data_IF_075872489992
#
_entry.id   IF_075872489992
#
_cell.length_a   1.000
_cell.length_b   1.000
_cell.length_c   1.000
_cell.angle_alpha   90.00
_cell.angle_beta   90.00
_cell.angle_gamma   90.00
#
_symmetry.space_group_name_H-M   'P 1'
#
loop_
_entity.id
_entity.type
_entity.pdbx_description
1 polymer ?
#
# COMPACT_ATOMS: atom_id res chain seq x y z
N UNK A 1 12.82 -57.04 -40.96
CA UNK A 1 11.52 -56.16 -41.08
C UNK A 1 11.73 -55.26 -39.60
N UNK A 2 12.09 -54.20 -39.81
CA UNK A 2 12.68 -53.03 -38.92
C UNK A 2 11.73 -52.43 -39.03
N UNK A 3 11.15 -51.83 -37.77
CA UNK A 3 10.28 -50.89 -37.66
C UNK A 3 11.05 -49.97 -36.92
N UNK A 4 10.93 -48.14 -36.92
CA UNK A 4 11.86 -47.61 -36.01
C UNK A 4 10.36 -46.61 -35.57
N UNK A 5 10.58 -45.94 -34.25
CA UNK A 5 10.24 -44.66 -33.79
C UNK A 5 10.27 -44.59 -32.50
N UNK A 6 11.50 -44.12 -31.61
CA UNK A 6 11.54 -42.80 -31.26
C UNK A 6 10.44 -41.28 -30.57
N UNK A 7 10.43 -42.25 -29.71
CA UNK A 7 9.49 -41.28 -28.53
C UNK A 7 10.55 -39.87 -28.24
N UNK A 8 9.34 -39.09 -28.39
CA UNK A 8 10.04 -37.45 -28.61
C UNK A 8 10.06 -36.92 -26.61
N UNK A 9 11.03 -37.00 -25.94
CA UNK A 9 10.64 -36.37 -25.18
C UNK A 9 10.80 -34.78 -25.14
N UNK A 10 9.49 -34.23 -24.89
CA UNK A 10 9.37 -32.84 -24.53
C UNK A 10 9.71 -31.88 -23.21
N UNK A 11 10.70 -30.89 -23.46
CA UNK A 11 11.23 -30.46 -22.47
C UNK A 11 10.15 -29.69 -21.96
N UNK A 12 9.97 -29.72 -20.42
CA UNK A 12 9.12 -28.55 -19.93
C UNK A 12 8.98 -27.54 -20.25
N UNK A 13 7.41 -27.11 -20.48
CA UNK A 13 7.71 -26.03 -21.23
C UNK A 13 7.52 -24.41 -20.09
N UNK A 14 8.48 -23.54 -20.87
CA UNK A 14 9.15 -22.38 -20.11
C UNK A 14 7.79 -21.73 -19.17
N UNK A 15 6.73 -21.78 -19.61
CA UNK A 15 5.37 -21.26 -18.85
C UNK A 15 5.49 -21.74 -17.24
N UNK A 16 5.29 -23.22 -17.57
CA UNK A 16 5.23 -23.62 -15.74
C UNK A 16 7.07 -23.05 -14.82
N UNK A 17 8.35 -22.77 -15.53
CA UNK A 17 8.98 -21.89 -15.02
C UNK A 17 8.69 -20.61 -14.39
N UNK A 18 8.15 -20.08 -15.17
CA UNK A 18 7.86 -18.97 -14.82
C UNK A 18 6.62 -18.35 -14.13
N UNK A 19 5.53 -19.38 -13.86
CA UNK A 19 4.53 -19.72 -13.17
C UNK A 19 4.67 -19.56 -11.58
N UNK A 20 5.99 -20.57 -11.33
CA UNK A 20 6.29 -20.92 -10.29
C UNK A 20 7.76 -19.93 -9.26
N UNK A 21 7.92 -19.47 -10.44
CA UNK A 21 9.30 -18.08 -9.79
C UNK A 21 8.22 -16.55 -10.01
N UNK A 22 7.17 -16.30 -10.06
CA UNK A 22 6.09 -15.52 -10.37
C UNK A 22 5.48 -16.16 -8.39
N UNK A 23 5.00 -17.15 -8.86
CA UNK A 23 4.43 -17.76 -6.75
C UNK A 23 5.29 -17.70 -6.29
N UNK A 24 6.06 -17.73 -5.87
CA UNK A 24 7.39 -18.20 -4.96
C UNK A 24 7.69 -17.03 -4.62
N UNK A 25 7.84 -15.73 -5.88
CA UNK A 25 7.97 -14.35 -5.10
C UNK A 25 7.26 -13.30 -4.55
N UNK A 26 6.55 -13.97 -4.95
CA UNK A 26 4.97 -13.50 -4.35
C UNK A 26 4.26 -13.89 -3.38
N UNK A 27 4.48 -15.50 -2.61
CA UNK A 27 4.65 -15.94 -1.42
C UNK A 27 5.51 -15.47 -0.93
N UNK A 28 6.98 -15.52 -1.04
CA UNK A 28 8.00 -14.54 -0.31
C UNK A 28 7.52 -13.25 0.34
N UNK A 29 7.32 -12.44 -1.11
CA UNK A 29 6.46 -10.77 -0.73
C UNK A 29 5.33 -11.17 0.30
N UNK A 30 4.65 -12.12 0.58
CA UNK A 30 3.17 -12.02 1.81
C UNK A 30 3.89 -12.47 3.06
N UNK A 31 4.73 -13.68 2.77
CA UNK A 31 5.27 -14.06 3.76
C UNK A 31 6.33 -13.47 4.27
N UNK A 32 7.25 -12.12 4.27
CA UNK A 32 8.07 -11.80 4.98
C UNK A 32 7.73 -10.44 5.83
N UNK A 33 6.65 -10.14 5.60
CA UNK A 33 6.00 -9.09 6.62
C UNK A 33 5.67 -10.14 7.96
N UNK A 34 4.72 -11.30 7.21
CA UNK A 34 4.28 -11.89 8.31
C UNK A 34 5.39 -12.53 9.54
N UNK A 35 6.41 -13.08 9.19
CA UNK A 35 7.65 -13.38 9.16
C UNK A 35 8.30 -12.41 10.21
N UNK A 36 8.17 -11.16 10.28
CA UNK A 36 8.95 -9.97 10.88
C UNK A 36 7.95 -9.89 11.72
N UNK A 37 6.73 -9.54 11.59
CA UNK A 37 5.61 -9.61 12.48
C UNK A 37 5.92 -10.41 14.02
N UNK A 38 6.41 -12.36 13.93
CA UNK A 38 6.09 -12.96 14.41
C UNK A 38 7.37 -13.44 15.17
N UNK A 39 8.39 -12.76 14.70
CA UNK A 39 9.84 -12.94 15.15
C UNK A 39 9.96 -11.23 16.19
N UNK A 40 9.06 -10.60 15.75
CA UNK A 40 9.61 -9.28 16.97
C UNK A 40 8.38 -9.68 18.07
N UNK A 41 7.25 -10.40 17.79
CA UNK A 41 6.32 -11.03 18.72
C UNK A 41 6.85 -11.96 19.72
N UNK A 42 7.94 -12.74 18.92
CA UNK A 42 8.88 -13.59 19.74
C UNK A 42 9.83 -13.46 20.13
N UNK A 43 10.86 -11.76 20.43
CA UNK A 43 11.52 -11.43 20.99
C UNK A 43 10.60 -10.01 21.87
N UNK A 44 9.53 -9.27 21.55
CA UNK A 44 9.10 -9.26 22.52
C UNK A 44 8.44 -9.99 24.04
N UNK A 45 8.02 -11.10 23.66
CA UNK A 45 8.11 -11.82 24.85
C UNK A 45 8.70 -12.76 25.40
N UNK A 46 10.34 -12.78 24.76
CA UNK A 46 10.88 -13.37 25.54
C UNK A 46 11.94 -12.17 26.64
N UNK A 47 11.99 -11.18 25.90
CA UNK A 47 12.64 -9.65 26.87
C UNK A 47 11.80 -9.94 27.93
N UNK A 48 9.71 -9.53 27.36
CA UNK A 48 9.30 -9.53 28.33
C UNK A 48 9.25 -10.72 29.97
N UNK A 49 9.47 -11.76 29.12
CA UNK A 49 9.46 -12.70 30.24
C UNK A 49 10.68 -12.88 30.82
N UNK A 50 11.71 -12.54 30.76
CA UNK A 50 13.49 -11.96 31.12
C UNK A 50 13.22 -11.04 32.43
N UNK A 51 12.25 -10.44 31.59
CA UNK A 51 12.25 -9.25 33.13
C UNK A 51 11.14 -9.24 34.10
N UNK A 52 10.66 -10.12 33.80
CA UNK A 52 9.29 -10.42 34.75
C UNK A 52 9.79 -11.10 35.92
N UNK A 53 10.56 -12.14 36.31
CA UNK A 53 11.31 -12.49 37.56
C UNK A 53 11.57 -11.51 38.81
N UNK A 54 11.81 -10.55 37.88
CA UNK A 54 12.78 -8.98 38.66
C UNK A 54 11.74 -7.87 39.03
N UNK A 55 10.83 -8.52 39.11
CA UNK A 55 9.23 -7.48 39.44
C UNK A 55 9.04 -7.55 41.01
N UNK A 56 8.81 -5.72 41.47
CA UNK A 56 8.35 -5.96 43.27
C UNK A 56 7.42 -6.68 43.43
N UNK A 57 7.48 -7.27 44.41
CA UNK A 57 6.14 -7.69 45.63
C UNK A 57 5.78 -9.36 44.53
N UNK A 58 4.50 -9.39 44.75
CA UNK A 58 3.69 -10.66 44.68
C UNK A 58 3.78 -10.79 42.77
N UNK A 59 4.12 -9.56 41.92
CA UNK A 59 4.02 -9.47 40.70
C UNK A 59 5.40 -10.92 40.60
N UNK A 60 5.94 -10.73 40.90
CA UNK A 60 7.25 -11.82 40.72
C UNK A 60 6.84 -13.58 40.52
N UNK A 61 5.66 -13.74 41.30
CA UNK A 61 4.85 -15.15 41.09
C UNK A 61 4.67 -15.27 39.89
N UNK A 62 4.22 -14.12 39.18
CA UNK A 62 3.15 -14.42 37.95
C UNK A 62 3.55 -13.94 36.85
N UNK A 63 4.89 -14.41 36.48
CA UNK A 63 5.72 -13.68 35.15
C UNK A 63 5.16 -14.08 33.75
N UNK A 64 4.21 -15.08 34.06
CA UNK A 64 3.85 -15.31 32.76
C UNK A 64 2.91 -14.53 31.87
N UNK A 65 2.34 -13.62 32.71
CA UNK A 65 1.73 -12.84 32.24
C UNK A 65 2.15 -11.84 31.35
N UNK A 66 3.70 -11.30 31.92
CA UNK A 66 4.56 -10.40 30.72
C UNK A 66 4.79 -10.58 29.23
N UNK A 67 4.72 -12.16 29.32
CA UNK A 67 4.76 -12.69 27.52
C UNK A 67 3.51 -12.13 26.60
N UNK A 68 2.32 -12.48 27.75
CA UNK A 68 1.22 -12.01 26.89
C UNK A 68 0.63 -10.92 26.79
N UNK A 69 0.86 -9.61 27.89
CA UNK A 69 0.68 -8.30 27.68
C UNK A 69 1.84 -7.83 26.64
N UNK A 70 3.27 -8.54 25.87
CA UNK A 70 3.84 -7.70 25.20
C UNK A 70 2.69 -8.92 23.51
N UNK A 71 2.86 -9.34 23.68
CA UNK A 71 2.24 -9.90 22.53
C UNK A 71 0.75 -9.40 22.09
N UNK A 72 -0.04 -9.01 23.46
CA UNK A 72 -1.07 -7.81 22.84
C UNK A 72 -0.87 -6.88 22.39
N UNK A 73 0.20 -6.15 22.97
CA UNK A 73 0.68 -4.78 22.42
C UNK A 73 1.09 -4.92 20.95
N UNK A 74 1.58 -5.94 20.29
CA UNK A 74 2.08 -6.29 18.88
C UNK A 74 1.22 -5.59 17.84
N UNK A 75 1.05 -4.32 17.43
CA UNK A 75 -0.01 -4.32 16.63
C UNK A 75 0.85 -3.59 15.02
N UNK A 76 0.20 -3.43 13.98
CA UNK A 76 0.85 -2.93 12.91
C UNK A 76 1.14 -1.80 12.94
N UNK A 77 1.19 -1.15 14.22
CA UNK A 77 2.02 0.46 13.76
C UNK A 77 1.90 0.91 15.49
N UNK A 78 2.86 1.46 15.80
CA UNK A 78 3.04 1.75 17.56
C UNK A 78 2.48 2.52 18.00
N UNK A 79 1.46 3.90 17.62
CA UNK A 79 0.20 4.32 18.12
C UNK A 79 -1.07 3.08 18.33
N UNK A 80 -1.51 2.01 17.02
CA UNK A 80 -1.80 1.39 17.49
C UNK A 80 -1.86 0.40 18.47
N UNK A 81 -0.57 -0.26 18.42
CA UNK A 81 0.02 -0.81 19.75
C UNK A 81 -0.09 0.22 21.21
N UNK A 82 0.18 1.08 21.10
CA UNK A 82 0.09 2.21 22.29
C UNK A 82 -1.52 2.21 22.39
N UNK A 83 -2.45 2.67 21.72
CA UNK A 83 -4.02 2.35 21.93
C UNK A 83 -4.27 1.01 22.62
N UNK A 84 -3.83 -0.09 21.93
CA UNK A 84 -4.58 -1.31 21.84
C UNK A 84 -4.31 -1.65 23.28
N UNK A 85 -2.59 -1.61 23.74
CA UNK A 85 -1.92 -1.63 25.05
C UNK A 85 -2.80 -0.65 25.91
N UNK A 86 -2.97 0.04 26.22
CA UNK A 86 -3.95 0.70 27.48
C UNK A 86 -4.84 0.47 27.30
N UNK A 87 -5.89 0.32 25.82
CA UNK A 87 -7.50 -0.18 26.15
C UNK A 87 -7.41 -1.79 26.55
N UNK A 88 -6.41 -2.65 26.15
CA UNK A 88 -6.30 -3.59 26.88
C UNK A 88 -6.23 -4.48 28.80
N UNK A 89 -5.14 -2.64 29.08
CA UNK A 89 -5.27 -2.42 30.41
C UNK A 89 -6.51 -2.11 31.40
N UNK A 90 -7.17 -1.37 30.49
CA UNK A 90 -8.68 -0.42 30.88
C UNK A 90 -9.08 -1.78 31.45
N UNK A 91 -9.68 -2.27 30.19
CA UNK A 91 -10.21 -3.65 29.88
C UNK A 91 -9.85 -4.78 31.04
N UNK A 92 -8.70 -4.75 31.28
CA UNK A 92 -8.25 -6.05 32.25
C UNK A 92 -8.81 -5.34 34.02
N UNK A 93 -8.68 -4.00 33.49
CA UNK A 93 -8.93 -3.37 35.40
C UNK A 93 -10.07 -3.55 35.57
N UNK A 94 -11.04 -3.35 34.81
CA UNK A 94 -12.34 -3.28 34.51
C UNK A 94 -13.19 -4.40 35.31
N UNK A 95 -12.47 -5.61 34.30
CA UNK A 95 -12.93 -6.91 34.79
C UNK A 95 -12.19 -7.34 35.93
N UNK A 96 -11.20 -6.85 36.33
CA UNK A 96 -10.80 -7.30 37.51
C UNK A 96 -11.69 -6.85 38.86
N UNK A 97 -11.70 -5.52 38.14
CA UNK A 97 -13.18 -4.78 39.37
C UNK A 97 -14.02 -5.28 39.94
N UNK A 98 -14.61 -6.08 38.14
CA UNK A 98 -16.22 -6.60 38.39
C UNK A 98 -15.78 -7.81 39.03
N UNK A 99 -14.56 -8.80 39.30
CA UNK A 99 -14.42 -10.05 39.91
C UNK A 99 -14.63 -9.81 41.48
N UNK A 100 -13.28 -8.76 41.93
CA UNK A 100 -14.24 -8.08 43.07
C UNK A 100 -15.04 -7.68 43.47
N UNK A 101 -15.89 -6.90 42.93
CA UNK A 101 -17.84 -6.85 43.25
C UNK A 101 -18.17 -8.29 43.88
N UNK A 102 -18.08 -8.97 42.61
CA UNK A 102 -18.36 -10.35 42.75
C UNK A 102 -18.07 -11.04 43.74
N UNK A 103 -16.99 -11.35 44.22
CA UNK A 103 -16.70 -11.86 45.37
C UNK A 103 -16.76 -11.53 46.92
N UNK A 104 -17.46 -10.32 46.91
CA UNK A 104 -18.29 -9.61 48.35
C UNK A 104 -19.35 -10.14 47.96
N UNK A 105 -20.07 -11.14 47.01
CA UNK A 105 -21.19 -11.73 47.66
C UNK A 105 -21.07 -12.99 47.36
N UNK A 106 -19.69 -14.04 47.69
CA UNK A 106 -19.88 -15.03 47.77
C UNK A 106 -18.82 -15.84 47.40
N UNK A 107 -18.38 -17.12 47.68
CA UNK A 107 -17.41 -17.53 47.02
C UNK A 107 -17.89 -18.53 45.35
N UNK A 108 -16.91 -18.48 45.04
CA UNK A 108 -16.69 -19.55 43.20
C UNK A 108 -17.90 -20.15 43.53
N UNK A 109 -18.74 -20.06 42.04
CA UNK A 109 -20.22 -21.13 42.04
C UNK A 109 -20.58 -20.74 40.57
N UNK A 110 -21.03 -22.15 40.07
CA UNK A 110 -21.56 -21.85 38.49
C UNK A 110 -22.40 -20.70 38.50
N UNK A 111 -23.16 -20.17 39.61
CA UNK A 111 -23.96 -18.84 39.17
C UNK A 111 -22.97 -17.70 39.20
N UNK A 112 -21.96 -17.80 40.03
CA UNK A 112 -21.59 -16.25 40.25
C UNK A 112 -20.19 -16.38 38.93
N UNK A 113 -20.10 -17.54 38.24
CA UNK A 113 -19.55 -17.32 36.82
C UNK A 113 -20.66 -16.67 35.69
N UNK A 114 -21.73 -16.94 36.29
CA UNK A 114 -22.55 -17.10 35.02
C UNK A 114 -22.91 -15.48 34.83
N UNK A 115 -22.91 -14.92 36.23
CA UNK A 115 -22.84 -13.16 36.39
C UNK A 115 -22.06 -12.63 36.13
N UNK A 116 -21.03 -12.67 36.27
CA UNK A 116 -19.43 -12.58 36.08
C UNK A 116 -19.78 -12.38 34.62
N UNK A 117 -20.11 -13.54 34.08
CA UNK A 117 -19.54 -13.62 32.33
C UNK A 117 -20.70 -12.47 31.86
N UNK A 118 -21.83 -12.54 32.21
CA UNK A 118 -22.64 -11.70 31.80
C UNK A 118 -22.78 -10.15 32.32
N UNK A 119 -22.31 -10.11 33.36
CA UNK A 119 -22.08 -8.59 33.18
C UNK A 119 -20.64 -7.83 32.86
N UNK A 120 -19.80 -9.02 32.40
CA UNK A 120 -18.51 -8.77 31.71
C UNK A 120 -19.14 -8.70 30.22
N UNK A 121 -19.61 -9.25 29.48
CA UNK A 121 -20.41 -9.12 28.03
C UNK A 121 -20.83 -8.18 28.33
N UNK A 122 -21.81 -7.49 29.10
CA UNK A 122 -22.90 -6.12 29.00
C UNK A 122 -21.65 -4.98 29.09
N UNK A 123 -20.65 -5.22 30.33
CA UNK A 123 -19.95 -3.97 30.29
C UNK A 123 -18.87 -3.98 28.84
N UNK A 124 -18.58 -5.13 27.95
CA UNK A 124 -17.82 -5.05 26.86
C UNK A 124 -18.70 -4.46 25.91
N UNK A 125 -20.19 -4.38 25.85
CA UNK A 125 -21.03 -3.97 25.21
C UNK A 125 -20.61 -2.47 24.99
N UNK A 126 -20.10 -1.76 25.81
CA UNK A 126 -19.90 -0.07 25.73
C UNK A 126 -19.40 0.34 24.82
N UNK A 127 -19.68 1.24 23.86
CA UNK A 127 -18.68 1.77 22.56
C UNK A 127 -17.49 2.92 23.24
N UNK A 128 -17.32 2.84 24.06
CA UNK A 128 -15.96 3.88 24.65
C UNK A 128 -14.73 2.71 25.28
N UNK A 129 -14.88 1.64 25.19
CA UNK A 129 -14.16 0.67 25.54
C UNK A 129 -12.90 0.32 24.58
N UNK A 130 -13.38 0.43 23.19
CA UNK A 130 -12.29 -0.03 22.10
C UNK A 130 -11.82 -1.59 22.30
N UNK A 131 -10.41 -1.55 21.89
CA UNK A 131 -10.31 -2.73 21.97
C UNK A 131 -9.93 -3.77 23.46
N UNK A 132 -10.10 -3.08 24.35
CA UNK A 132 -9.80 -3.48 25.69
C UNK A 132 -11.33 -4.43 25.88
N UNK A 133 -12.58 -4.62 25.18
CA UNK A 133 -13.84 -5.09 25.57
C UNK A 133 -13.73 -6.67 25.31
N UNK A 134 -12.59 -7.45 25.11
CA UNK A 134 -12.90 -8.77 25.63
C UNK A 134 -12.04 -9.15 26.37
N UNK A 135 -11.14 -7.78 27.02
CA UNK A 135 -10.42 -8.51 27.80
C UNK A 135 -11.18 -8.55 29.26
N UNK A 136 -12.18 -7.56 29.25
CA UNK A 136 -13.88 -7.50 30.71
C UNK A 136 -13.88 -9.26 30.93
N UNK A 137 -14.63 -9.54 30.33
CA UNK A 137 -14.88 -10.84 30.58
C UNK A 137 -14.02 -12.00 31.24
N UNK A 138 -12.88 -12.14 30.15
CA UNK A 138 -12.22 -12.78 30.91
C UNK A 138 -10.87 -12.52 31.92
N UNK A 139 -10.69 -11.44 31.81
CA UNK A 139 -9.87 -10.64 32.95
C UNK A 139 -10.79 -11.33 34.79
N UNK A 140 -12.20 -10.84 34.40
CA UNK A 140 -13.44 -10.92 35.39
C UNK A 140 -13.06 -12.69 36.01
N UNK A 141 -13.40 -13.47 34.54
CA UNK A 141 -13.45 -14.88 35.23
C UNK A 141 -11.68 -15.30 35.68
N UNK A 142 -10.75 -15.23 35.16
CA UNK A 142 -9.54 -15.58 35.64
C UNK A 142 -8.90 -15.24 37.37
N UNK A 143 -9.42 -13.70 37.56
CA UNK A 143 -10.02 -13.31 38.85
C UNK A 143 -10.11 -14.19 39.63
N UNK A 144 -11.54 -14.31 39.27
CA UNK A 144 -12.72 -15.32 39.76
C UNK A 144 -12.27 -16.67 40.07
N UNK A 145 -11.71 -17.35 39.04
CA UNK A 145 -11.58 -18.71 39.37
C UNK A 145 -9.88 -18.70 39.74
N UNK A 146 -8.99 -17.57 38.92
CA UNK A 146 -7.87 -18.72 40.08
C UNK A 146 -7.10 -17.23 40.75
N UNK A 147 -7.95 -16.20 41.42
CA UNK A 147 -7.43 -15.41 42.21
C UNK A 147 -7.96 -16.15 43.63
N UNK A 148 -8.30 -17.01 43.81
CA UNK A 148 -8.71 -18.45 45.00
C UNK A 148 -9.11 -17.16 46.21
N UNK A 149 -8.62 -17.63 47.22
CA UNK A 149 -8.20 -16.84 48.30
C UNK A 149 -7.40 -15.89 48.67
N UNK A 150 -6.74 -15.46 47.41
CA UNK A 150 -5.61 -14.40 47.58
C UNK A 150 -5.88 -13.43 46.33
N UNK A 151 -6.90 -13.33 45.60
CA UNK A 151 -7.61 -12.10 44.56
C UNK A 151 -6.69 -11.10 44.57
N UNK A 152 -6.15 -10.14 45.79
CA UNK A 152 -5.86 -8.81 45.84
C UNK A 152 -4.19 -9.02 45.12
N UNK A 153 -3.15 -10.22 45.68
CA UNK A 153 -2.29 -10.70 45.19
C UNK A 153 -2.36 -11.21 43.72
N UNK A 154 -3.17 -12.19 43.62
CA UNK A 154 -3.14 -12.03 42.49
C UNK A 154 -3.88 -11.03 41.07
N UNK A 155 -4.79 -10.63 41.18
CA UNK A 155 -4.76 -8.98 40.40
C UNK A 155 -3.95 -8.42 40.36
N UNK A 156 -2.88 -7.85 41.36
CA UNK A 156 -2.03 -6.92 40.95
C UNK A 156 -1.09 -7.58 40.15
N UNK A 157 -0.48 -8.56 40.42
CA UNK A 157 0.42 -9.83 39.57
C UNK A 157 0.23 -9.76 38.14
N UNK A 158 -0.90 -10.04 37.83
CA UNK A 158 -1.56 -10.43 36.36
C UNK A 158 -1.69 -8.39 36.18
N UNK A 159 -2.01 -7.27 36.68
CA UNK A 159 -2.56 -6.43 36.11
C UNK A 159 -1.19 -5.79 35.78
N UNK A 160 0.37 -5.88 36.64
CA UNK A 160 1.03 -5.64 36.43
C UNK A 160 2.11 -5.79 36.09
N UNK A 161 2.28 -7.43 35.64
CA UNK A 161 2.87 -8.19 34.36
C UNK A 161 2.33 -7.97 33.26
N UNK A 162 0.90 -7.87 32.96
CA UNK A 162 0.65 -7.27 31.72
C UNK A 162 1.02 -5.71 31.36
N UNK A 163 1.28 -5.16 32.41
CA UNK A 163 1.55 -3.64 32.06
C UNK A 163 2.96 -3.78 31.51
N UNK A 164 3.65 -4.75 32.73
CA UNK A 164 5.01 -4.76 31.72
C UNK A 164 5.22 -5.20 30.42
N UNK A 165 4.89 -6.17 30.44
CA UNK A 165 4.35 -7.16 28.95
C UNK A 165 4.09 -5.71 27.80
N UNK A 166 3.20 -5.15 28.31
CA UNK A 166 2.73 -4.04 27.18
C UNK A 166 3.38 -2.98 27.16
N UNK A 167 4.45 -2.47 28.24
CA UNK A 167 5.28 -1.63 27.67
C UNK A 167 6.45 -2.38 27.25
N UNK A 168 7.20 -3.14 27.30
CA UNK A 168 7.75 -4.12 26.50
C UNK A 168 7.51 -4.38 25.05
N UNK A 169 6.70 -4.58 24.67
CA UNK A 169 5.92 -4.87 23.63
C UNK A 169 5.58 -3.75 22.65
N UNK A 170 5.83 -1.94 23.76
CA UNK A 170 5.50 -1.23 22.74
C UNK A 170 7.04 -0.65 22.18
N UNK A 171 7.90 -0.71 23.50
CA UNK A 171 9.37 -0.41 23.52
C UNK A 171 9.51 -1.32 21.88
N UNK A 172 9.66 -2.46 22.16
CA UNK A 172 10.08 -3.26 21.20
C UNK A 172 9.72 -3.15 19.50
N UNK A 173 8.44 -2.78 19.63
CA UNK A 173 7.52 -2.42 18.09
C UNK A 173 8.31 -1.03 17.88
N UNK A 174 8.31 -0.15 18.92
CA UNK A 174 9.16 1.35 18.23
C UNK A 174 10.45 0.70 17.88
N UNK A 175 11.63 -0.18 18.58
CA UNK A 175 12.96 -0.46 18.30
C UNK A 175 13.22 -0.53 17.25
N UNK A 176 12.32 -1.96 16.64
CA UNK A 176 12.64 -3.14 15.73
C UNK A 176 11.57 -2.97 14.57
N UNK A 177 12.39 -2.98 13.66
CA UNK A 177 11.84 -2.93 12.26
C UNK A 177 10.42 -2.21 12.05
N UNK A 178 10.17 -0.65 11.93
CA UNK A 178 9.46 -0.27 11.39
C UNK A 178 8.41 -0.96 10.26
N UNK A 179 7.11 -1.22 10.03
CA UNK A 179 6.37 -1.95 9.26
C UNK A 179 6.51 -1.11 7.97
N UNK A 180 7.26 -1.54 6.84
CA UNK A 180 8.01 -1.02 5.58
C UNK A 180 6.59 -0.38 4.76
N UNK A 181 5.36 0.21 5.41
CA UNK A 181 4.63 0.54 4.73
C UNK A 181 4.56 1.77 3.39
N UNK A 182 6.21 2.21 3.84
CA UNK A 182 6.89 3.61 2.91
C UNK A 182 7.69 2.68 1.40
N UNK A 183 8.34 1.18 1.46
CA UNK A 183 8.64 0.54 0.57
C UNK A 183 7.77 0.09 -0.29
N UNK A 184 6.63 -0.57 0.29
CA UNK A 184 5.77 -0.54 -0.43
C UNK A 184 4.52 -0.09 -0.96
N UNK A 185 4.41 1.45 -0.12
CA UNK A 185 3.56 2.87 -1.24
C UNK A 185 4.95 2.95 -2.67
N UNK A 186 6.34 3.80 -2.05
CA UNK A 186 7.01 3.69 -2.95
C UNK A 186 7.27 2.79 -4.51
N UNK A 187 7.10 1.58 -3.72
CA UNK A 187 7.18 0.47 -4.86
C UNK A 187 6.18 0.60 -5.76
N UNK A 188 4.61 0.99 -5.26
CA UNK A 188 3.22 0.95 -5.88
C UNK A 188 3.03 1.98 -6.82
N UNK A 189 3.45 3.38 -6.56
CA UNK A 189 4.04 4.41 -7.07
C UNK A 189 5.08 3.89 -8.10
N UNK A 190 5.92 3.33 -8.55
CA UNK A 190 6.49 2.96 -9.54
C UNK A 190 5.84 2.06 -10.27
N UNK A 191 5.40 0.49 -9.97
CA UNK A 191 4.39 0.14 -10.40
C UNK A 191 3.42 0.31 -11.62
N UNK A 192 2.68 1.85 -10.28
CA UNK A 192 1.72 2.61 -12.00
C UNK A 192 2.49 3.20 -12.44
N UNK A 193 3.06 3.83 -12.56
CA UNK A 193 4.17 4.18 -13.37
C UNK A 193 4.86 3.88 -14.44
N UNK A 194 5.02 2.76 -14.67
CA UNK A 194 5.43 1.44 -15.25
C UNK A 194 4.59 1.09 -16.27
N UNK A 195 3.36 0.81 -15.37
CA UNK A 195 2.00 0.59 -16.19
C UNK A 195 1.75 1.81 -16.88
N UNK A 196 1.52 2.71 -16.64
CA UNK A 196 1.47 4.03 -17.96
C UNK A 196 2.38 4.02 -19.01
N UNK A 197 3.59 3.63 -18.57
CA UNK A 197 4.20 3.98 -19.80
C UNK A 197 4.36 2.71 -20.52
N UNK A 198 3.89 1.57 -20.19
CA UNK A 198 4.08 0.49 -21.03
C UNK A 198 2.18 0.66 -21.84
N UNK A 199 1.25 1.11 -21.21
CA UNK A 199 0.60 1.70 -21.80
C UNK A 199 0.54 2.50 -23.04
N UNK A 200 1.19 3.74 -22.96
CA UNK A 200 1.77 4.67 -23.73
C UNK A 200 2.42 3.61 -25.23
N UNK A 201 3.32 2.74 -24.57
CA UNK A 201 4.06 1.74 -25.67
C UNK A 201 3.14 0.83 -26.50
N UNK A 202 2.23 0.11 -25.94
CA UNK A 202 1.27 -0.47 -26.82
C UNK A 202 0.41 -0.01 -27.48
N UNK A 203 -0.06 1.24 -27.32
CA UNK A 203 -1.23 2.09 -28.08
C UNK A 203 0.32 2.70 -29.22
N UNK A 204 0.77 2.82 -28.88
CA UNK A 204 2.03 3.33 -30.20
C UNK A 204 2.30 2.17 -31.00
N UNK A 205 3.08 1.19 -30.73
CA UNK A 205 3.22 -0.15 -31.39
C UNK A 205 1.68 -0.79 -32.43
N UNK A 206 0.33 -0.55 -31.44
CA UNK A 206 -0.84 -0.89 -32.06
C UNK A 206 -1.42 0.58 -33.62
N UNK A 207 -1.04 1.57 -33.34
CA UNK A 207 -0.86 2.62 -34.32
C UNK A 207 -0.33 1.70 -35.85
N UNK A 208 0.62 1.49 -35.43
CA UNK A 208 2.15 0.78 -36.54
C UNK A 208 1.99 -0.15 -36.81
N UNK A 209 0.74 -1.04 -36.47
CA UNK A 209 0.50 -2.58 -36.92
C UNK A 209 -0.44 -2.66 -38.41
N UNK A 210 -0.53 -3.63 -38.83
CA UNK A 210 -1.55 -3.66 -40.06
C UNK A 210 -3.06 -3.71 -39.59
N UNK A 211 -3.85 -2.94 -40.13
CA UNK A 211 -5.20 -2.81 -39.72
C UNK A 211 -6.60 -3.94 -40.59
N UNK A 212 -7.35 -4.39 -39.12
CA UNK A 212 -7.30 -3.92 -37.81
C UNK A 212 -6.33 -4.99 -37.30
N UNK A 213 -5.78 -4.35 -35.94
CA UNK A 213 -5.22 -4.94 -34.36
C UNK A 213 -5.43 -5.94 -34.12
N UNK A 214 -4.73 -7.26 -34.27
CA UNK A 214 -5.47 -8.70 -33.92
C UNK A 214 -5.47 -8.67 -32.69
N UNK A 215 -5.29 -7.33 -31.55
CA UNK A 215 -5.02 -7.68 -30.00
C UNK A 215 -5.87 -6.43 -29.52
N UNK A 216 -7.14 -6.74 -28.44
CA UNK A 216 -8.22 -5.90 -28.09
C UNK A 216 -7.10 -5.32 -26.77
N UNK A 217 -6.29 -6.47 -26.49
CA UNK A 217 -5.87 -6.11 -25.19
C UNK A 217 -5.58 -4.94 -24.06
N UNK A 218 -4.61 -4.33 -24.95
CA UNK A 218 -4.62 -2.69 -24.49
C UNK A 218 -5.75 -1.67 -24.32
N UNK A 219 -6.73 -1.93 -24.45
CA UNK A 219 -7.87 -1.33 -24.36
C UNK A 219 -8.49 -1.78 -22.95
N UNK A 220 -9.35 -2.94 -23.05
CA UNK A 220 -9.50 -3.92 -22.00
C UNK A 220 -8.57 -3.23 -20.76
N UNK A 221 -6.98 -2.86 -20.42
CA UNK A 221 -6.22 -2.73 -19.27
C UNK A 221 -6.33 -1.30 -18.98
N UNK A 222 -7.10 -0.45 -19.36
CA UNK A 222 -8.12 1.01 -19.16
C UNK A 222 -8.24 1.32 -17.85
N UNK A 223 -9.36 0.05 -17.63
CA UNK A 223 -9.88 -0.02 -16.79
C UNK A 223 -9.29 -0.31 -15.28
N UNK A 224 -7.81 -1.24 -15.75
CA UNK A 224 -7.55 -2.05 -14.60
C UNK A 224 -6.48 -0.88 -14.29
N UNK A 225 -5.84 -0.03 -14.84
CA UNK A 225 -4.83 1.25 -14.16
C UNK A 225 -5.48 2.13 -14.21
N UNK A 226 -6.88 2.44 -14.30
CA UNK A 226 -7.80 3.30 -12.66
C UNK A 226 -8.03 2.60 -11.51
N UNK A 227 -8.33 1.10 -11.29
CA UNK A 227 -8.49 0.24 -10.01
C UNK A 227 -7.29 0.52 -9.63
N UNK A 228 -5.83 0.33 -10.54
CA UNK A 228 -4.34 0.75 -9.72
C UNK A 228 -4.37 1.69 -9.10
N UNK A 229 -4.55 3.09 -9.69
CA UNK A 229 -4.19 4.02 -9.54
C UNK A 229 -4.74 4.68 -7.60
N UNK A 230 -6.03 3.76 -7.92
CA UNK A 230 -7.55 3.81 -6.45
C UNK A 230 -5.92 3.16 -5.10
N UNK A 231 -5.66 1.66 -5.76
CA UNK A 231 -4.76 1.20 -4.82
C UNK A 231 -3.58 1.67 -4.36
N UNK A 232 -3.27 1.94 -5.16
CA UNK A 232 -1.80 2.95 -4.78
C UNK A 232 -2.49 4.40 -3.89
N UNK A 233 -3.07 5.26 -3.76
CA UNK A 233 -3.85 6.08 -3.15
C UNK A 233 -4.23 5.55 -1.46
N UNK A 234 -4.75 4.07 -1.60
CA UNK A 234 -4.86 4.23 -0.78
C UNK A 234 -3.54 3.20 0.07
N UNK A 235 -2.67 2.95 -0.32
CA UNK A 235 -1.34 2.72 0.13
C UNK A 235 -0.91 3.70 1.31
N UNK A 236 -0.50 4.48 0.00
CA UNK A 236 -0.19 6.21 0.53
C UNK A 236 -0.80 6.59 1.73
N UNK A 237 -1.79 6.90 1.61
CA UNK A 237 -2.33 6.79 2.71
C UNK A 237 -2.75 6.28 4.30
N UNK A 238 -2.78 5.20 4.03
CA UNK A 238 -2.10 3.62 4.59
C UNK A 238 -0.97 4.37 5.57
N UNK A 239 0.68 4.71 4.74
CA UNK A 239 1.73 4.81 4.84
C UNK A 239 1.97 6.08 5.88
N UNK A 240 1.15 7.44 5.60
CA UNK A 240 1.08 8.44 6.31
C UNK A 240 0.78 8.83 7.58
N UNK A 241 -1.01 8.05 7.51
CA UNK A 241 -1.37 7.23 9.05
C UNK A 241 -0.44 7.01 9.79
N UNK A 242 0.34 5.81 9.37
CA UNK A 242 1.19 5.25 10.53
C UNK A 242 2.25 6.46 10.33
N UNK A 243 2.59 6.96 9.57
CA UNK A 243 3.66 7.66 9.96
C UNK A 243 3.19 9.27 11.03
N UNK A 244 2.49 9.59 11.23
CA UNK A 244 1.49 10.77 11.89
C UNK A 244 1.60 10.04 13.78
N UNK A 245 1.16 8.55 13.21
CA UNK A 245 1.50 8.05 14.91
C UNK A 245 2.85 7.07 15.31
N UNK A 246 3.67 7.60 14.29
CA UNK A 246 5.44 7.27 14.57
C UNK A 246 5.97 8.45 15.17
N UNK A 247 6.63 8.03 17.08
CA UNK A 247 6.96 9.17 17.49
C UNK A 247 8.90 9.52 16.45
N UNK A 248 9.03 8.82 16.26
CA UNK A 248 10.11 8.59 15.42
C UNK A 248 10.40 9.75 13.80
N UNK A 249 9.00 9.68 13.63
CA UNK A 249 9.28 10.56 12.43
C UNK A 249 10.11 11.71 12.39
N UNK A 250 10.97 12.36 13.81
CA UNK A 250 11.72 13.15 13.93
C UNK A 250 13.44 12.93 13.52
N UNK A 251 13.36 11.36 13.74
CA UNK A 251 14.60 10.66 13.19
C UNK A 251 15.05 10.38 12.12
N UNK A 252 13.76 9.94 10.97
CA UNK A 252 13.75 9.75 9.50
C UNK A 252 12.90 10.74 8.82
N UNK A 253 13.31 11.99 8.40
CA UNK A 253 12.26 12.95 7.46
C UNK A 253 12.50 12.24 6.35
N UNK A 254 11.37 12.09 5.95
CA UNK A 254 10.79 11.47 4.61
C UNK A 254 9.47 12.86 3.73
N UNK A 255 10.50 13.06 2.30
CA UNK A 255 9.15 14.18 2.11
C UNK A 255 7.93 13.48 1.78
N UNK A 256 6.88 13.42 2.79
CA UNK A 256 5.94 13.12 2.05
C UNK A 256 4.98 13.94 1.47
N UNK A 257 5.66 15.65 1.18
CA UNK A 257 5.08 16.55 0.41
C UNK A 257 5.13 15.88 -1.12
N UNK A 258 6.73 15.38 -1.24
CA UNK A 258 7.05 14.96 -2.65
C UNK A 258 6.07 13.51 -2.78
N UNK A 259 6.38 12.66 -1.93
CA UNK A 259 5.31 11.39 -2.23
C UNK A 259 3.47 11.66 -2.62
N UNK A 260 2.96 12.79 -1.93
CA UNK A 260 1.71 13.32 -2.28
C UNK A 260 1.94 13.96 -3.60
N UNK A 261 3.01 14.75 -3.76
CA UNK A 261 2.79 15.23 -5.07
C UNK A 261 2.88 14.18 -6.41
N UNK A 262 3.93 13.14 -5.74
CA UNK A 262 3.91 12.26 -7.17
C UNK A 262 2.52 11.67 -7.31
N UNK A 263 1.74 11.02 -6.56
CA UNK A 263 0.36 10.58 -6.54
C UNK A 263 -0.44 11.58 -7.09
N UNK A 264 -0.17 12.74 -7.27
CA UNK A 264 -1.64 13.55 -8.04
C UNK A 264 -0.74 13.79 -9.04
N UNK A 265 0.13 13.60 -9.63
CA UNK A 265 0.46 14.12 -10.85
C UNK A 265 0.27 12.59 -11.56
N UNK A 266 0.57 11.25 -10.58
CA UNK A 266 0.17 10.07 -11.46
C UNK A 266 -1.39 9.81 -11.73
N UNK A 267 -2.16 10.57 -10.62
CA UNK A 267 -3.52 10.55 -10.85
C UNK A 267 -4.13 11.68 -12.25
N UNK A 268 -3.43 12.47 -12.37
CA UNK A 268 -3.52 13.48 -13.59
C UNK A 268 -2.99 12.83 -15.10
N UNK A 269 -2.00 11.79 -14.71
CA UNK A 269 -1.12 10.76 -15.92
C UNK A 269 -2.19 9.86 -16.28
N UNK A 270 -2.77 9.30 -15.43
CA UNK A 270 -4.37 8.07 -15.18
C UNK A 270 -5.00 8.83 -16.09
N UNK A 271 -5.44 9.56 -15.43
CA UNK A 271 -6.77 10.25 -16.26
C UNK A 271 -6.52 10.50 -17.95
N UNK A 272 -4.70 11.10 -18.29
CA UNK A 272 -4.73 11.46 -19.91
C UNK A 272 -4.60 10.11 -20.46
N UNK A 273 -3.80 9.45 -19.90
CA UNK A 273 -3.76 7.98 -20.31
C UNK A 273 -4.98 7.12 -20.94
N UNK A 274 -5.71 7.24 -19.73
CA UNK A 274 -7.33 6.55 -20.23
C UNK A 274 -7.88 7.21 -21.24
N UNK A 275 -7.83 8.98 -21.59
CA UNK A 275 -8.65 9.44 -22.11
C UNK A 275 -7.94 9.35 -23.53
N UNK A 276 -6.53 9.22 -23.91
CA UNK A 276 -6.01 8.31 -25.30
C UNK A 276 -6.82 7.17 -25.62
N UNK A 277 -6.71 6.50 -24.43
CA UNK A 277 -7.14 5.16 -24.76
C UNK A 277 -8.41 4.82 -25.16
N UNK A 278 -9.26 5.85 -24.92
CA UNK A 278 -10.55 5.87 -25.12
C UNK A 278 -10.61 6.66 -26.84
N UNK A 279 -10.52 7.35 -26.80
CA UNK A 279 -10.21 7.97 -28.25
C UNK A 279 -9.85 7.05 -29.06
N UNK A 280 -8.77 6.63 -28.56
CA UNK A 280 -8.08 5.65 -30.01
C UNK A 280 -9.10 4.40 -30.01
N UNK A 281 -9.82 3.57 -29.53
CA UNK A 281 -10.76 2.44 -29.21
C UNK A 281 -11.53 2.98 -29.95
N UNK A 282 -12.17 4.24 -30.03
CA UNK A 282 -12.98 4.87 -30.95
C UNK A 282 -13.30 5.06 -32.19
N UNK A 283 -11.89 5.23 -32.55
CA UNK A 283 -11.39 5.39 -33.93
C UNK A 283 -11.39 4.15 -34.54
N UNK A 284 -10.80 2.86 -33.79
CA UNK A 284 -10.35 1.91 -34.18
C UNK A 284 -11.69 0.51 -34.73
N UNK A 285 -12.72 0.98 -33.73
CA UNK A 285 -13.54 -0.46 -33.53
C UNK A 285 -15.37 0.77 -33.69
N UNK A 286 -15.40 1.67 -33.37
CA UNK A 286 -16.80 2.23 -33.37
C UNK A 286 -17.27 2.54 -34.88
N UNK A 287 -17.93 2.15 -35.69
CA UNK A 287 -18.37 2.07 -36.53
C UNK A 287 -19.01 3.42 -36.60
N UNK A 288 -19.87 3.78 -35.91
CA UNK A 288 -20.63 4.61 -36.25
C UNK A 288 -19.73 6.82 -35.45
N UNK A 289 -18.97 6.42 -35.35
CA UNK A 289 -17.95 7.72 -34.85
C UNK A 289 -17.39 9.05 -36.26
N UNK A 290 -16.87 9.90 -35.51
CA UNK A 290 -16.87 10.89 -36.79
C UNK A 290 -15.11 11.14 -37.12
N UNK A 291 -14.38 10.18 -35.91
CA UNK A 291 -12.93 10.45 -35.94
C UNK A 291 -12.53 9.37 -36.77
N UNK A 292 -11.52 9.99 -37.07
CA UNK A 292 -10.33 9.08 -38.21
C UNK A 292 -8.90 9.49 -37.71
N UNK A 293 -7.91 8.59 -37.74
CA UNK A 293 -6.69 8.82 -37.86
C UNK A 293 -6.20 8.98 -39.16
N UNK A 294 -5.54 9.50 -39.78
CA UNK A 294 -5.12 9.47 -41.15
C UNK A 294 -3.88 8.72 -41.17
N UNK A 295 -3.37 7.78 -41.85
CA UNK A 295 -2.30 6.62 -42.31
C UNK A 295 -1.07 7.70 -42.47
N UNK A 296 -1.18 8.96 -42.59
CA UNK A 296 -0.12 10.19 -42.65
C UNK A 296 0.49 10.00 -41.22
N UNK A 297 -0.35 10.06 -40.32
CA UNK A 297 -0.22 10.28 -38.84
C UNK A 297 0.08 9.06 -37.94
N UNK A 298 -0.52 8.07 -38.48
CA UNK A 298 -0.32 6.47 -37.42
C UNK A 298 1.06 6.31 -36.64
N UNK A 299 1.67 6.62 -37.59
CA UNK A 299 3.11 6.11 -37.32
C UNK A 299 3.93 7.02 -36.27
N UNK A 300 4.02 8.57 -36.83
CA UNK A 300 4.27 9.87 -35.73
C UNK A 300 3.46 9.56 -34.50
N UNK A 301 2.71 9.90 -34.36
CA UNK A 301 1.61 9.45 -33.30
C UNK A 301 2.18 8.69 -32.42
N UNK A 302 2.70 7.15 -33.32
CA UNK A 302 2.71 5.77 -32.23
C UNK A 302 4.23 6.35 -32.00
N UNK A 303 4.50 7.03 -32.38
CA UNK A 303 6.37 7.38 -32.17
C UNK A 303 6.36 8.66 -30.77
N UNK A 304 5.43 9.41 -31.10
CA UNK A 304 4.76 10.43 -29.82
C UNK A 304 4.83 9.99 -28.86
N UNK A 305 3.68 8.82 -28.39
CA UNK A 305 2.95 8.19 -27.33
C UNK A 305 4.12 7.53 -26.80
N UNK A 306 5.46 6.63 -27.88
CA UNK A 306 6.31 6.21 -26.74
C UNK A 306 7.25 6.83 -26.37
N UNK A 307 7.87 7.94 -26.64
CA UNK A 307 8.57 8.96 -26.21
C UNK A 307 8.27 9.68 -25.18
N UNK A 308 6.50 9.93 -24.81
CA UNK A 308 6.17 9.92 -23.64
C UNK A 308 6.51 8.63 -22.34
N UNK A 309 6.06 7.70 -22.93
CA UNK A 309 6.38 6.59 -22.52
C UNK A 309 7.45 6.41 -21.78
N UNK A 310 8.44 6.70 -22.77
CA UNK A 310 10.30 6.80 -22.23
C UNK A 310 10.37 7.98 -20.92
N UNK A 311 10.06 9.32 -21.29
CA UNK A 311 10.16 10.20 -20.36
C UNK A 311 9.58 9.48 -18.55
N UNK A 312 8.30 8.77 -18.92
CA UNK A 312 7.40 8.41 -17.76
C UNK A 312 8.69 6.92 -16.88
N UNK A 313 9.03 6.40 -18.06
CA UNK A 313 9.82 5.04 -17.43
C UNK A 313 11.10 5.62 -16.86
N UNK A 314 12.18 7.01 -17.08
CA UNK A 314 12.98 7.53 -16.55
C UNK A 314 12.65 8.15 -14.97
N UNK A 315 11.74 8.61 -15.31
CA UNK A 315 11.45 9.35 -13.72
C UNK A 315 12.22 8.60 -12.45
N UNK A 316 12.23 7.13 -12.59
CA UNK A 316 12.69 6.38 -11.86
C UNK A 316 13.97 6.24 -11.77
N UNK A 317 14.79 6.51 -12.91
CA UNK A 317 16.06 6.62 -13.07
C UNK A 317 16.92 7.78 -12.11
N UNK A 318 18.03 7.53 -11.29
CA UNK A 318 18.49 9.04 -10.20
C UNK A 318 19.51 9.84 -11.91
N UNK A 319 19.62 9.76 -13.21
CA UNK A 319 20.13 10.30 -14.03
C UNK A 319 19.23 11.50 -14.21
N UNK A 320 19.43 12.39 -13.86
CA UNK A 320 18.13 13.80 -13.96
C UNK A 320 18.74 14.29 -15.46
N UNK A 321 19.66 14.21 -15.78
CA UNK A 321 20.76 14.73 -17.14
C UNK A 321 19.52 13.84 -18.61
N UNK A 322 18.93 12.91 -18.37
CA UNK A 322 18.87 11.59 -19.21
C UNK A 322 17.37 12.08 -19.07
N UNK A 323 16.48 11.64 -18.14
CA UNK A 323 15.25 12.60 -18.08
C UNK A 323 14.82 13.55 -18.50
N UNK A 324 15.88 14.90 -18.40
CA UNK A 324 15.84 16.13 -19.22
C UNK A 324 15.65 15.87 -20.33
N UNK A 325 16.73 15.08 -20.81
CA UNK A 325 17.12 14.84 -22.78
C UNK A 325 15.25 14.28 -23.45
N UNK A 326 15.34 13.01 -22.88
CA UNK A 326 13.98 12.56 -23.28
C UNK A 326 12.94 13.21 -23.00
N UNK A 327 12.65 14.03 -22.31
CA UNK A 327 11.57 14.70 -22.05
C UNK A 327 11.94 16.22 -23.32
N UNK A 328 12.67 16.74 -23.96
CA UNK A 328 13.24 17.97 -24.74
C UNK A 328 12.75 16.97 -25.90
N UNK A 329 13.39 16.00 -25.88
CA UNK A 329 12.96 15.00 -27.29
C UNK A 329 11.64 14.66 -27.84
N UNK A 330 10.55 14.37 -26.92
CA UNK A 330 9.91 13.60 -26.32
C UNK A 330 8.70 15.01 -26.88
N UNK A 331 8.98 16.13 -25.99
CA UNK A 331 8.03 17.62 -26.21
C UNK A 331 8.41 18.08 -28.01
N UNK A 332 9.89 18.28 -28.36
CA UNK A 332 10.39 18.45 -29.71
C UNK A 332 9.02 17.58 -30.78
N UNK A 333 9.18 16.43 -30.85
CA UNK A 333 8.25 15.53 -31.63
C UNK A 333 6.66 15.45 -31.53
N UNK A 334 6.29 16.06 -30.17
CA UNK A 334 5.03 16.37 -30.29
C UNK A 334 4.77 17.81 -30.91
N UNK A 335 5.41 18.45 -30.76
CA UNK A 335 5.58 20.01 -31.13
C UNK A 335 5.32 19.88 -32.97
N UNK A 336 6.25 19.08 -33.67
CA UNK A 336 6.55 19.00 -34.67
C UNK A 336 5.28 18.70 -35.71
N UNK A 337 4.82 17.79 -34.66
CA UNK A 337 3.13 16.83 -35.30
C UNK A 337 2.06 17.47 -35.30
N UNK A 338 2.31 18.96 -34.06
CA UNK A 338 1.37 19.42 -33.95
C UNK A 338 1.37 20.79 -35.07
N UNK A 339 2.68 21.28 -35.50
CA UNK A 339 2.37 22.47 -36.34
C UNK A 339 2.39 21.63 -37.63
N UNK A 340 2.62 20.44 -37.84
CA UNK A 340 2.32 19.71 -39.62
C UNK A 340 0.51 20.01 -39.63
N UNK A 341 -0.17 19.52 -38.45
CA UNK A 341 -1.67 19.43 -38.23
C UNK A 341 -2.21 20.75 -38.21
N UNK A 342 -1.55 21.89 -37.56
CA UNK A 342 -1.89 23.08 -38.30
C UNK A 342 -1.85 23.80 -39.70
N UNK A 343 -0.87 23.54 -40.28
CA UNK A 343 -0.65 24.10 -41.75
C UNK A 343 -1.64 22.97 -42.30
N UNK A 344 -2.27 21.62 -42.13
CA UNK A 344 -3.18 21.17 -43.01
C UNK A 344 -4.35 21.34 -43.29
N UNK A 345 -4.98 22.00 -44.04
CA UNK A 345 -6.46 22.47 -44.26
C UNK A 345 -7.47 20.58 -43.91
N UNK A 346 -7.70 20.91 -42.79
CA UNK A 346 -8.92 19.83 -42.69
C UNK A 346 -10.13 19.78 -43.14
N UNK A 347 -11.14 18.86 -43.27
CA UNK A 347 -12.33 19.73 -43.02
C UNK A 347 -12.94 19.63 -42.10
N UNK A 348 -14.00 20.82 -42.16
CA UNK A 348 -14.25 21.45 -41.26
C UNK A 348 -15.42 20.65 -40.78
N UNK A 349 -15.70 19.41 -40.88
CA UNK A 349 -16.78 18.52 -40.52
C UNK A 349 -16.69 17.64 -39.28
N UNK A 350 -15.53 17.01 -39.06
CA UNK A 350 -15.14 16.71 -37.83
C UNK A 350 -14.29 16.87 -36.94
N UNK A 351 -14.11 17.01 -35.73
CA UNK A 351 -12.62 16.97 -34.82
C UNK A 351 -11.84 15.66 -35.00
N UNK A 352 -10.45 16.39 -35.10
CA UNK A 352 -9.79 15.42 -35.47
C UNK A 352 -9.28 14.54 -34.36
N UNK A 353 -8.88 13.36 -34.07
CA UNK A 353 -8.60 12.40 -33.05
C UNK A 353 -7.03 12.25 -32.57
N UNK A 354 -6.37 12.71 -32.99
CA UNK A 354 -5.03 12.88 -33.53
C UNK A 354 -4.81 14.54 -32.51
N UNK A 355 -5.34 15.49 -33.13
CA UNK A 355 -5.23 16.93 -32.32
C UNK A 355 -5.48 16.69 -30.98
N UNK A 356 -6.55 15.76 -30.74
CA UNK A 356 -7.09 15.57 -28.68
C UNK A 356 -5.44 14.93 -28.64
N UNK A 357 -5.35 13.51 -28.90
CA UNK A 357 -4.56 12.63 -28.56
C UNK A 357 -3.00 13.63 -28.18
N UNK A 358 -2.48 14.52 -29.15
CA UNK A 358 -1.34 15.24 -29.46
C UNK A 358 -1.84 16.18 -27.70
N UNK A 359 -3.31 17.11 -27.61
CA UNK A 359 -2.88 17.42 -26.39
C UNK A 359 -3.07 16.71 -25.26
N UNK A 360 -3.68 15.56 -24.72
CA UNK A 360 -3.43 14.58 -24.02
C UNK A 360 -1.91 14.24 -23.60
N UNK A 361 -0.88 14.21 -24.70
CA UNK A 361 0.44 13.81 -24.50
C UNK A 361 1.20 15.11 -23.73
N UNK A 362 0.57 16.48 -24.71
CA UNK A 362 1.49 17.53 -24.14
C UNK A 362 1.06 17.66 -22.20
N UNK A 363 -0.08 17.37 -22.29
CA UNK A 363 -0.34 17.31 -20.44
C UNK A 363 -0.02 16.62 -19.76
N UNK A 364 0.72 15.06 -20.28
CA UNK A 364 1.06 14.31 -19.96
C UNK A 364 2.75 15.01 -19.83
N UNK A 365 3.35 15.39 -20.68
CA UNK A 365 4.61 15.74 -20.63
C UNK A 365 5.00 17.08 -19.57
N UNK A 366 3.92 17.60 -19.61
CA UNK A 366 3.54 19.27 -18.81
C UNK A 366 3.92 18.26 -17.18
N UNK A 367 3.23 17.10 -16.81
CA UNK A 367 2.95 16.70 -15.52
C UNK A 367 3.96 16.15 -15.33
N UNK A 368 4.72 15.15 -16.20
CA UNK A 368 6.14 14.53 -16.13
C UNK A 368 7.47 15.76 -16.17
N UNK A 369 7.45 16.93 -16.20
CA UNK A 369 8.22 17.72 -16.23
C UNK A 369 7.81 18.86 -15.78
N UNK A 370 8.05 18.86 -13.95
CA UNK A 370 7.27 20.60 -13.43
C UNK A 370 8.53 21.00 -13.80
N UNK A 371 8.14 22.10 -14.63
CA UNK A 371 8.91 23.38 -15.14
C UNK A 371 10.05 23.78 -13.92
N UNK A 372 11.26 24.02 -14.11
CA UNK A 372 11.94 24.79 -13.24
C UNK A 372 10.98 26.16 -13.50
N UNK A 373 10.86 26.85 -11.78
CA UNK A 373 10.15 27.89 -12.02
C UNK A 373 10.92 28.85 -12.76
N UNK A 374 10.07 29.72 -13.06
CA UNK A 374 10.75 30.85 -14.53
C UNK A 374 11.68 31.73 -14.06
N UNK A 375 12.40 31.60 -13.15
CA UNK A 375 13.17 32.79 -12.66
C UNK A 375 14.41 33.00 -12.94
N UNK A 376 14.42 32.57 -14.73
CA UNK A 376 15.97 33.17 -15.11
C UNK A 376 15.76 33.86 -16.76
N UNK A 377 15.01 34.27 -17.06
CA UNK A 377 14.92 35.23 -18.17
C UNK A 377 14.73 36.74 -18.29
N UNK A 378 14.17 37.03 -16.70
CA UNK A 378 13.96 38.59 -16.17
C UNK A 378 15.37 39.17 -16.23
N UNK A 379 16.84 38.69 -16.28
CA UNK A 379 17.86 39.52 -15.85
C UNK A 379 18.95 39.29 -17.12
N UNK A 380 18.76 39.00 -18.13
CA UNK A 380 19.38 39.44 -19.38
C UNK A 380 19.17 40.25 -20.62
N UNK A 381 17.98 40.90 -19.99
CA UNK A 381 17.67 42.51 -20.62
C UNK A 381 18.31 43.41 -19.99
N UNK A 382 19.08 43.50 -19.16
CA UNK A 382 19.88 44.54 -18.30
C UNK A 382 21.03 44.11 -18.18
N UNK A 383 22.04 44.09 -18.86
CA UNK A 383 23.51 44.35 -19.04
C UNK A 383 24.42 44.76 -20.52
#
# INVERSE_FOLDING_TARGET
>A
MATPEKTIDSPPSLLHRWARAAGSAVAAAVLWPRLQLALKAGLAAGIAFAIAPFMPGSAAEYPYYAPLGALVAMYENVAGSMRQGVQTLVGLAIGVGLAFMLFSLGSPSPWTVAVVMGLGVILAGLPKIGSGRDWIPTAALLVLLVGGHNPDTFSFGYLFQMGVGVTVGIIVNLLVFPPLHFRAAALSIAELRQALAQQLWDMGKALKESWPPEHQDWSRRSEALAAHARSVRFAVEKADASRRANPRRHLHPRDMELDYRNLRDLERLTFHVQDVTQVLSDVIWAEDTPFVVPDAYAAPLGDAMASVGDVLRALEEEQQDRQAELARSADAEISELTARLATEQHSKDAPSAVESILVSLHRMLRVATPGRPEAQQANTSAG
#
